data_IF_458162068393
#
_entry.id   IF_458162068393
#
_cell.length_a   1.000
_cell.length_b   1.000
_cell.length_c   1.000
_cell.angle_alpha   90.00
_cell.angle_beta   90.00
_cell.angle_gamma   90.00
#
_symmetry.space_group_name_H-M   'P 1'
#
loop_
_entity.id
_entity.type
_entity.pdbx_description
1 polymer ?
#
# COMPACT_ATOMS: atom_id res chain seq x y z
N UNK A 1 -16.27 -8.71 25.70
CA UNK A 1 -17.44 -7.58 24.68
C UNK A 1 -16.40 -7.08 24.50
N UNK A 2 -16.46 -6.21 23.18
CA UNK A 2 -15.58 -5.53 22.97
C UNK A 2 -16.38 -4.20 22.52
N UNK A 3 -15.54 -3.23 22.14
CA UNK A 3 -15.70 -2.12 21.27
C UNK A 3 -15.91 -2.03 19.62
N UNK A 4 -17.22 -2.18 19.37
CA UNK A 4 -17.52 -2.65 17.62
C UNK A 4 -17.24 -1.36 16.82
N UNK A 5 -16.60 -1.65 16.07
CA UNK A 5 -16.60 -0.88 14.88
C UNK A 5 -17.88 -0.79 14.03
N UNK A 6 -18.45 -1.36 13.80
CA UNK A 6 -19.97 -1.60 13.07
C UNK A 6 -20.92 -1.06 13.68
N UNK A 7 -20.99 -0.89 15.45
CA UNK A 7 -21.98 -0.07 16.04
C UNK A 7 -21.36 1.46 16.00
N UNK A 8 -20.43 2.30 15.68
CA UNK A 8 -19.91 2.76 15.25
C UNK A 8 -20.57 3.34 14.10
N UNK A 9 -20.50 2.51 12.74
CA UNK A 9 -20.44 2.25 11.73
C UNK A 9 -22.61 2.50 11.42
N UNK A 10 -22.96 2.19 12.29
CA UNK A 10 -24.38 1.62 12.74
C UNK A 10 -24.84 3.26 13.07
N UNK A 11 -24.19 3.88 14.06
CA UNK A 11 -24.67 5.26 14.84
C UNK A 11 -24.58 6.43 13.31
N UNK A 12 -23.76 6.37 12.65
CA UNK A 12 -23.31 7.03 11.42
C UNK A 12 -24.82 7.10 10.14
N UNK A 13 -25.17 5.63 10.21
CA UNK A 13 -25.96 5.01 9.43
C UNK A 13 -27.22 5.54 10.01
N UNK A 14 -27.84 5.33 11.33
CA UNK A 14 -29.01 6.24 11.77
C UNK A 14 -29.07 7.83 11.44
N UNK A 15 -27.93 8.09 11.77
CA UNK A 15 -27.72 9.58 11.12
C UNK A 15 -27.63 9.90 9.89
N UNK A 16 -27.76 8.90 9.18
CA UNK A 16 -27.88 9.16 7.37
C UNK A 16 -26.53 10.04 7.05
N UNK A 17 -25.28 9.56 7.59
CA UNK A 17 -24.01 10.35 7.53
C UNK A 17 -23.16 9.30 6.80
N UNK A 18 -23.56 7.90 6.82
CA UNK A 18 -22.98 6.81 5.77
C UNK A 18 -23.03 7.02 5.28
N UNK A 19 -21.66 6.89 4.26
CA UNK A 19 -21.65 7.21 3.01
C UNK A 19 -21.08 6.01 2.65
N UNK A 20 -21.16 4.42 2.27
CA UNK A 20 -20.91 3.26 1.51
C UNK A 20 -20.27 3.24 0.43
N UNK A 21 -19.35 3.41 -0.30
CA UNK A 21 -18.19 3.18 -1.48
C UNK A 21 -18.07 1.43 -2.06
N UNK A 22 -18.72 1.15 -3.35
CA UNK A 22 -18.78 -0.37 -3.66
C UNK A 22 -17.30 -0.78 -4.35
N UNK A 23 -16.47 -1.36 -3.93
CA UNK A 23 -15.75 -2.02 -4.48
C UNK A 23 -15.86 -3.04 -5.16
N UNK A 24 -15.03 -2.30 -6.25
CA UNK A 24 -15.58 -2.99 -7.74
C UNK A 24 -14.91 -4.56 -8.31
N UNK A 25 -15.40 -5.07 -9.00
CA UNK A 25 -14.52 -6.36 -9.58
C UNK A 25 -13.35 -5.60 -10.52
N UNK A 26 -12.21 -6.82 -10.30
CA UNK A 26 -10.80 -6.30 -10.65
C UNK A 26 -10.09 -5.57 -9.44
N UNK A 27 -10.24 -5.20 -8.12
CA UNK A 27 -9.83 -5.25 -7.15
C UNK A 27 -9.89 -6.26 -6.16
N UNK A 28 -8.27 -6.49 -5.44
CA UNK A 28 -8.31 -7.52 -4.80
C UNK A 28 -8.21 -7.02 -3.30
N UNK A 29 -9.21 -7.24 -2.47
CA UNK A 29 -8.99 -7.08 -1.10
C UNK A 29 -8.56 -9.00 -0.19
N UNK A 30 -7.78 -8.29 0.74
CA UNK A 30 -6.95 -9.49 1.42
C UNK A 30 -6.85 -9.02 2.47
N UNK A 31 -6.99 -10.29 3.56
CA UNK A 31 -6.81 -10.38 5.04
C UNK A 31 -5.78 -10.92 5.38
N UNK A 32 -5.11 -10.76 5.98
CA UNK A 32 -4.18 -11.61 6.33
C UNK A 32 -3.94 -12.26 8.30
N UNK A 33 -5.47 -12.63 8.06
CA UNK A 33 -5.89 -13.13 9.08
C UNK A 33 -5.56 -14.68 9.79
N UNK A 34 -4.96 -15.54 9.01
CA UNK A 34 -4.32 -16.93 8.87
C UNK A 34 -2.64 -16.83 8.44
N UNK A 35 -2.25 -17.95 8.63
CA UNK A 35 -0.67 -18.13 7.53
C UNK A 35 -0.99 -17.86 6.41
N UNK A 36 -2.14 -19.26 6.30
CA UNK A 36 -2.58 -19.51 4.86
C UNK A 36 -2.97 -18.19 3.93
N UNK A 37 -3.78 -17.53 4.77
CA UNK A 37 -4.44 -16.13 3.81
C UNK A 37 -2.88 -15.38 3.83
N UNK A 38 -2.03 -15.09 4.98
CA UNK A 38 -0.57 -14.43 4.34
C UNK A 38 0.07 -14.84 3.47
N UNK A 39 0.23 -16.44 3.79
CA UNK A 39 0.86 -17.05 2.27
C UNK A 39 0.24 -16.44 0.74
N UNK A 40 -0.95 -16.47 0.49
CA UNK A 40 -1.74 -16.24 -0.66
C UNK A 40 -1.40 -14.56 -1.09
N UNK A 41 -1.45 -13.96 0.33
CA UNK A 41 -1.13 -12.29 -0.15
C UNK A 41 0.24 -12.28 -0.39
N UNK A 42 1.09 -13.12 0.21
CA UNK A 42 2.76 -12.57 -0.73
C UNK A 42 2.66 -13.04 -2.04
N UNK A 43 2.28 -14.28 -2.29
CA UNK A 43 2.10 -14.71 -3.81
C UNK A 43 1.29 -13.55 -4.16
N UNK A 44 0.08 -13.44 -4.42
CA UNK A 44 -0.40 -12.44 -5.08
C UNK A 44 0.44 -11.10 -4.95
N UNK A 45 0.93 -10.88 -4.19
CA UNK A 45 2.26 -9.15 -4.30
C UNK A 45 3.34 -9.84 -5.52
N UNK A 46 3.79 -10.48 -4.80
CA UNK A 46 5.15 -11.20 -5.92
C UNK A 46 5.13 -11.58 -7.01
N UNK A 47 3.29 -12.17 -7.83
CA UNK A 47 3.54 -12.03 -8.68
C UNK A 47 3.41 -10.66 -9.43
N UNK A 48 2.47 -9.98 -8.90
CA UNK A 48 1.90 -8.56 -9.73
C UNK A 48 3.15 -7.88 -9.53
N UNK A 49 4.35 -7.61 -8.52
CA UNK A 49 5.46 -6.83 -8.36
C UNK A 49 6.40 -7.44 -10.17
N UNK A 50 6.06 -8.83 -9.94
CA UNK A 50 7.23 -9.33 -10.93
C UNK A 50 7.06 -9.28 -12.12
N UNK A 51 5.56 -9.09 -12.61
CA UNK A 51 4.93 -8.41 -14.05
C UNK A 51 4.91 -7.15 -14.12
N UNK A 52 4.86 -6.39 -13.46
CA UNK A 52 4.58 -4.93 -13.50
C UNK A 52 5.62 -4.26 -13.84
N UNK A 53 6.64 -4.97 -12.55
CA UNK A 53 8.36 -4.44 -12.30
C UNK A 53 8.05 -2.98 -11.32
N UNK A 54 6.50 -2.77 -10.87
CA UNK A 54 6.54 -1.93 -9.87
C UNK A 54 5.93 -2.21 -8.23
N UNK A 55 6.48 -2.08 -7.20
CA UNK A 55 6.28 -2.03 -5.38
C UNK A 55 4.92 -1.41 -5.52
N UNK A 56 3.88 -2.49 -4.44
CA UNK A 56 2.89 -1.91 -4.13
C UNK A 56 2.88 -1.31 -2.87
N UNK A 57 2.76 -0.60 -2.59
CA UNK A 57 2.70 0.38 -1.16
C UNK A 57 3.88 0.37 -0.76
N UNK A 58 4.70 1.15 -1.75
CA UNK A 58 6.24 1.41 -1.65
C UNK A 58 5.51 2.70 -1.14
N UNK A 59 6.24 3.56 -0.01
CA UNK A 59 5.76 4.80 0.58
C UNK A 59 7.06 5.67 0.28
N UNK A 60 7.87 5.45 0.36
CA UNK A 60 8.69 6.30 -0.53
C UNK A 60 8.53 6.49 -1.50
N UNK A 61 8.13 5.94 -2.31
CA UNK A 61 7.98 6.41 -4.21
C UNK A 61 6.73 7.30 -3.75
N UNK A 62 5.27 6.99 -2.68
CA UNK A 62 4.08 7.52 -3.12
C UNK A 62 4.91 8.94 -2.06
N UNK A 63 5.45 8.98 -0.96
CA UNK A 63 6.13 10.57 -0.50
C UNK A 63 6.26 11.57 -1.58
N UNK A 64 7.52 10.77 -2.43
CA UNK A 64 7.73 11.34 -3.50
C UNK A 64 7.09 11.89 -4.55
N UNK A 65 5.87 11.09 -4.96
CA UNK A 65 5.19 11.58 -6.33
C UNK A 65 3.91 12.46 -5.70
N UNK A 66 3.59 12.36 -4.14
CA UNK A 66 3.00 12.97 -3.85
C UNK A 66 3.47 14.59 -3.02
N UNK A 67 5.10 14.63 -3.39
CA UNK A 67 5.38 15.99 -3.35
C UNK A 67 5.81 16.11 -1.77
N UNK A 68 5.50 14.86 -1.01
CA UNK A 68 5.59 15.32 0.47
C UNK A 68 7.31 14.95 0.42
N UNK A 69 7.70 14.61 -0.18
CA UNK A 69 9.38 14.90 -0.56
C UNK A 69 10.06 15.04 -1.18
N UNK A 70 11.25 15.90 -0.98
CA UNK A 70 11.21 16.63 -2.46
C UNK A 70 12.61 15.54 -3.58
N UNK A 71 13.19 15.57 -4.09
CA UNK A 71 14.21 14.29 -4.96
C UNK A 71 14.96 14.76 -4.14
N UNK A 72 15.69 15.73 -3.56
CA UNK A 72 17.29 15.48 -2.62
C UNK A 72 17.01 14.75 -1.35
N UNK A 73 15.84 14.48 -0.59
CA UNK A 73 15.30 13.93 0.21
C UNK A 73 15.22 12.52 0.15
N UNK A 74 14.73 12.24 -1.37
CA UNK A 74 14.27 11.29 -1.82
C UNK A 74 15.43 9.91 -2.08
N UNK A 75 16.94 10.80 -2.70
CA UNK A 75 17.82 10.09 -2.85
C UNK A 75 18.53 9.83 -1.15
N UNK A 76 18.62 10.72 -0.26
CA UNK A 76 18.86 10.51 1.00
C UNK A 76 18.18 9.53 1.52
N UNK A 77 17.15 9.12 1.27
CA UNK A 77 16.13 7.97 1.50
C UNK A 77 16.97 6.70 0.98
N UNK A 78 17.40 6.48 -0.24
CA UNK A 78 17.94 5.47 -1.06
C UNK A 78 19.12 5.30 -0.57
N UNK A 79 20.11 6.21 -0.35
CA UNK A 79 21.07 6.29 0.38
C UNK A 79 21.54 5.52 1.74
N UNK A 80 20.26 5.46 2.41
CA UNK A 80 20.12 5.38 3.53
C UNK A 80 19.51 3.83 3.63
N UNK A 81 19.11 3.27 2.47
CA UNK A 81 18.93 1.96 2.55
C UNK A 81 20.01 0.97 2.07
N UNK A 82 20.11 -0.11 2.67
CA UNK A 82 21.00 -1.14 2.35
C UNK A 82 21.05 -1.59 1.04
N UNK A 83 22.24 -2.13 0.16
CA UNK A 83 22.28 -2.65 -0.73
C UNK A 83 21.15 -3.92 -1.80
N UNK A 84 20.32 -3.75 -2.18
CA UNK A 84 18.82 -4.80 -2.11
C UNK A 84 17.82 -4.22 -3.26
N UNK A 85 17.41 -5.33 -3.84
CA UNK A 85 16.08 -5.45 -4.89
C UNK A 85 15.33 -4.26 -4.42
N UNK A 86 15.00 -4.01 -3.14
CA UNK A 86 14.39 -2.67 -3.05
C UNK A 86 14.76 -1.42 -3.14
N UNK A 87 16.28 -1.31 -3.01
CA UNK A 87 16.80 -0.32 -3.29
C UNK A 87 17.18 0.14 -4.46
N UNK A 88 17.76 -0.91 -5.52
CA UNK A 88 17.49 -0.74 -7.02
C UNK A 88 16.02 -0.11 -7.42
N UNK A 89 15.07 -1.02 -6.94
CA UNK A 89 13.64 0.04 -7.23
C UNK A 89 13.82 0.92 -7.02
N UNK A 90 14.20 1.96 -5.92
CA UNK A 90 13.92 3.03 -5.82
C UNK A 90 14.79 4.08 -6.82
N UNK A 91 16.20 3.60 -6.96
CA UNK A 91 16.36 3.91 -7.30
C UNK A 91 16.75 4.16 -9.10
N UNK A 92 16.08 3.11 -9.78
CA UNK A 92 14.85 3.60 -11.04
C UNK A 92 14.10 4.58 -10.63
N UNK A 93 13.06 4.46 -10.00
CA UNK A 93 12.31 5.62 -9.78
C UNK A 93 12.59 6.69 -9.51
N UNK A 94 14.01 7.47 -9.15
CA UNK A 94 14.30 8.52 -9.22
C UNK A 94 15.13 8.93 -10.20
N UNK A 95 15.58 8.08 -11.23
CA UNK A 95 15.89 8.81 -12.64
C UNK A 95 14.54 8.24 -13.86
N UNK A 96 13.83 8.04 -13.65
CA UNK A 96 12.41 8.14 -14.62
C UNK A 96 11.67 9.33 -14.82
N UNK A 97 12.03 9.88 -13.50
CA UNK A 97 11.29 11.08 -13.16
C UNK A 97 11.85 12.47 -13.82
#
# INVERSE_FOLDING_TARGET
>A
GELEITDVNRKYLELSELKVQKVGRGVAWLDTGTPEALLKAAQFFGVIEDRQGLKVACLEEIAYMKGFIDKAQFYQVINSIPKSLYREYLERIAIED
#
